data_IF_105006750340
#
_entry.id   IF_105006750340
#
_cell.length_a   1.000
_cell.length_b   1.000
_cell.length_c   1.000
_cell.angle_alpha   90.00
_cell.angle_beta   90.00
_cell.angle_gamma   90.00
#
_symmetry.space_group_name_H-M   'P 1'
#
loop_
_entity.id
_entity.type
_entity.pdbx_description
1 polymer ?
#
# COMPACT_ATOMS: atom_id res chain seq x y z
N UNK A 1 0.87 3.04 8.98
CA UNK A 1 -0.06 1.94 9.24
C UNK A 1 0.40 1.09 9.99
N UNK A 2 0.03 0.02 10.64
CA UNK A 2 0.01 -1.35 11.59
C UNK A 2 0.28 -2.04 10.74
N UNK A 3 0.98 -3.17 10.97
CA UNK A 3 1.23 -4.28 10.38
C UNK A 3 0.02 -5.33 10.28
N UNK A 4 -0.84 -5.49 11.38
CA UNK A 4 -2.79 -6.20 10.74
C UNK A 4 -3.49 -4.93 10.22
N UNK A 5 -3.38 -3.37 9.44
CA UNK A 5 -3.72 -2.69 8.87
C UNK A 5 -3.47 -3.08 7.19
N UNK A 6 -1.63 -3.27 7.73
CA UNK A 6 -1.06 -4.04 6.24
C UNK A 6 -1.32 -5.03 5.40
N UNK A 7 -2.01 -5.82 6.62
CA UNK A 7 -2.30 -7.68 6.28
C UNK A 7 -3.42 -7.56 5.88
N UNK A 8 -5.00 -6.49 6.11
CA UNK A 8 -5.97 -6.50 6.13
C UNK A 8 -6.10 -5.40 4.80
N UNK A 9 -5.06 -4.42 3.90
CA UNK A 9 -4.37 -4.15 2.50
C UNK A 9 -4.23 -5.37 1.45
N UNK A 10 -3.21 -6.19 1.89
CA UNK A 10 -2.72 -7.13 0.96
C UNK A 10 -3.72 -8.55 1.53
N UNK A 11 -4.62 -8.84 1.90
CA UNK A 11 -6.06 -9.74 2.14
C UNK A 11 -6.70 -9.21 0.69
N UNK A 12 -7.53 -8.22 1.05
CA UNK A 12 -8.02 -7.45 -0.18
C UNK A 12 -7.73 -7.34 -1.22
N UNK A 13 -6.37 -6.91 -1.50
CA UNK A 13 -5.39 -7.68 -2.95
C UNK A 13 -5.70 -8.61 -3.37
N UNK A 14 -5.49 -9.38 -2.59
CA UNK A 14 -5.52 -11.12 -2.77
C UNK A 14 -6.41 -11.51 -2.96
N UNK A 15 -7.66 -11.40 -2.57
CA UNK A 15 -9.08 -11.37 -2.64
C UNK A 15 -9.55 -11.24 -3.55
N UNK A 16 -9.02 -10.01 -4.31
CA UNK A 16 -9.79 -9.76 -5.74
C UNK A 16 -8.41 -9.75 -6.68
N UNK A 17 -7.61 -10.08 -7.05
CA UNK A 17 -6.30 -10.66 -7.98
C UNK A 17 -6.02 -11.73 -7.53
N UNK A 18 -6.63 -13.02 -8.16
CA UNK A 18 -5.89 -14.23 -7.61
C UNK A 18 -4.45 -14.66 -8.18
N UNK A 19 -4.09 -13.44 -9.43
CA UNK A 19 -2.83 -13.50 -9.58
C UNK A 19 -1.15 -12.75 -8.92
N UNK A 20 -2.19 -12.08 -8.19
CA UNK A 20 -1.13 -11.35 -7.08
C UNK A 20 -0.26 -12.15 -6.74
N UNK A 21 -0.31 -13.07 -5.95
CA UNK A 21 0.92 -13.63 -5.34
C UNK A 21 1.84 -14.18 -6.18
N UNK A 22 1.60 -14.94 -7.43
CA UNK A 22 2.25 -15.69 -8.91
C UNK A 22 3.47 -16.59 -7.79
N UNK A 23 3.08 -17.31 -6.79
CA UNK A 23 3.51 -17.96 -5.97
C UNK A 23 4.93 -17.66 -5.26
N UNK A 24 4.72 -16.60 -4.93
CA UNK A 24 5.18 -15.96 -3.72
C UNK A 24 4.92 -16.19 -2.39
N UNK A 25 5.86 -16.37 -1.57
CA UNK A 25 5.56 -16.73 -0.47
C UNK A 25 5.19 -14.94 0.02
N UNK A 26 4.13 -15.26 0.77
CA UNK A 26 2.89 -14.46 1.60
C UNK A 26 3.66 -13.62 2.51
N UNK A 27 4.51 -14.20 3.27
CA UNK A 27 5.66 -13.77 4.56
C UNK A 27 6.26 -12.07 4.19
N UNK A 28 6.81 -12.79 2.82
CA UNK A 28 8.37 -12.30 1.93
C UNK A 28 7.43 -10.80 1.42
N UNK A 29 6.16 -11.57 0.86
CA UNK A 29 5.27 -10.15 0.35
C UNK A 29 4.87 -8.86 1.08
N UNK A 30 4.35 -9.12 2.66
CA UNK A 30 4.19 -8.56 3.53
C UNK A 30 5.27 -7.62 4.05
N UNK A 31 6.12 -8.52 4.27
CA UNK A 31 7.47 -7.78 4.70
C UNK A 31 7.78 -6.59 3.91
N UNK A 32 8.03 -6.84 2.86
CA UNK A 32 8.38 -5.91 2.08
C UNK A 32 6.98 -4.69 1.53
N UNK A 33 5.79 -5.27 1.68
CA UNK A 33 4.69 -4.07 1.68
C UNK A 33 4.78 -3.32 3.08
N UNK A 34 4.97 -4.23 4.35
CA UNK A 34 5.14 -2.95 5.66
C UNK A 34 5.79 -2.33 5.68
N UNK A 35 7.18 -2.13 5.12
CA UNK A 35 8.27 -1.43 5.01
C UNK A 35 7.40 -0.11 4.09
N UNK A 36 7.36 -0.21 3.35
CA UNK A 36 7.07 0.95 1.98
C UNK A 36 5.02 1.28 3.04
N UNK A 37 4.67 0.65 3.37
CA UNK A 37 2.73 1.13 4.31
C UNK A 37 3.34 1.58 5.85
N UNK A 38 4.06 1.15 6.49
CA UNK A 38 4.22 1.79 7.68
C UNK A 38 4.11 3.20 7.99
N UNK A 39 4.55 4.04 7.18
CA UNK A 39 3.73 5.59 6.91
C UNK A 39 3.00 6.36 6.57
N UNK A 40 2.21 5.69 5.96
CA UNK A 40 0.74 5.45 5.24
C UNK A 40 -0.19 5.95 6.27
N UNK A 41 -0.99 6.38 5.88
CA UNK A 41 -2.58 6.43 6.31
C UNK A 41 -3.33 5.36 5.94
N UNK A 42 -4.02 4.21 6.84
CA UNK A 42 -5.16 3.31 6.39
C UNK A 42 -6.26 4.01 5.80
N UNK A 43 -6.65 4.76 5.94
CA UNK A 43 -8.05 5.08 5.63
C UNK A 43 -7.99 6.08 3.52
N UNK A 44 -6.60 6.78 3.58
CA UNK A 44 -6.33 6.86 2.36
C UNK A 44 -5.94 6.24 1.56
N UNK A 45 -4.59 5.32 1.85
CA UNK A 45 -4.29 4.04 1.59
C UNK A 45 -5.97 3.16 0.56
N UNK A 46 -6.98 3.02 1.60
CA UNK A 46 -7.80 2.20 1.62
C UNK A 46 -9.17 2.49 0.62
N UNK A 47 -9.11 3.57 0.94
CA UNK A 47 -9.36 4.89 -0.35
C UNK A 47 -8.75 4.78 -1.87
N UNK A 48 -7.98 4.82 -2.33
CA UNK A 48 -6.92 4.13 -2.91
C UNK A 48 -6.94 3.26 -3.71
N UNK A 49 -6.98 1.87 -3.00
CA UNK A 49 -6.90 0.68 -3.11
C UNK A 49 -8.32 -0.02 -3.71
N UNK A 50 -9.63 0.80 -3.17
CA UNK A 50 -11.03 0.43 -3.94
C UNK A 50 -11.20 1.36 -5.62
N UNK A 51 -10.32 2.03 -5.16
CA UNK A 51 -10.39 3.33 -6.81
C UNK A 51 -9.58 2.27 -7.68
N UNK A 52 -8.84 1.67 -7.56
CA UNK A 52 -7.74 1.25 -8.32
C UNK A 52 -8.00 -0.15 -8.68
N UNK A 53 -9.21 -0.82 -7.86
CA UNK A 53 -9.77 -2.24 -8.08
C UNK A 53 -10.88 -2.07 -9.17
N UNK A 54 -11.54 -0.92 -8.70
CA UNK A 54 -12.63 -0.59 -9.73
C UNK A 54 -12.44 0.03 -11.78
N UNK A 55 -10.70 0.47 -11.28
CA UNK A 55 -10.46 0.58 -12.70
C UNK A 55 -9.28 -0.17 -13.61
N UNK A 56 -8.80 -0.69 -12.79
CA UNK A 56 -7.75 -1.83 -13.26
C UNK A 56 -7.42 -3.20 -12.52
N UNK A 57 -7.83 -4.17 -13.90
CA UNK A 57 -7.70 -5.31 -14.07
C UNK A 57 -6.77 -6.15 -13.50
N UNK A 58 -5.37 -5.58 -13.44
CA UNK A 58 -4.04 -6.02 -12.47
C UNK A 58 -4.03 -5.22 -11.16
N UNK A 59 -3.19 -6.17 -10.02
CA UNK A 59 -3.21 -5.80 -9.03
C UNK A 59 -2.10 -4.35 -8.84
N UNK A 60 -2.42 -3.75 -7.93
CA UNK A 60 -1.51 -2.58 -7.43
C UNK A 60 -0.30 -2.64 -7.12
N UNK A 61 1.01 -2.34 -7.41
CA UNK A 61 2.25 -2.32 -6.29
C UNK A 61 1.63 -1.15 -5.66
N UNK A 62 2.37 -0.87 -4.97
CA UNK A 62 2.87 -0.44 -3.45
C UNK A 62 2.64 1.05 -3.76
N UNK A 63 3.51 1.48 -4.67
CA UNK A 63 3.69 3.25 -5.37
C UNK A 63 2.28 2.79 -5.28
N UNK A 64 1.42 2.49 -6.15
CA UNK A 64 0.04 3.14 -6.79
C UNK A 64 -0.46 4.12 -5.62
N UNK A 65 -0.28 3.08 -4.36
CA UNK A 65 -1.45 3.36 -3.30
C UNK A 65 -0.68 4.02 -2.04
N UNK A 66 0.66 4.44 -2.52
CA UNK A 66 1.32 5.43 -1.43
C UNK A 66 0.47 7.21 -1.51
N UNK A 67 0.06 7.50 -0.36
CA UNK A 67 -0.08 8.92 -0.44
C UNK A 67 0.93 9.52 0.31
N UNK A 68 2.27 10.03 -0.86
CA UNK A 68 2.79 11.42 -0.31
C UNK A 68 2.12 12.33 0.66
N UNK A 69 2.65 12.72 1.20
CA UNK A 69 2.29 13.95 2.00
C UNK A 69 3.09 15.08 1.96
N UNK A 70 3.05 15.77 1.07
CA UNK A 70 4.17 16.79 0.16
C UNK A 70 4.52 17.83 1.26
N UNK A 71 3.66 18.23 2.65
CA UNK A 71 3.93 18.94 3.32
C UNK A 71 4.82 18.32 4.27
N UNK A 72 5.26 17.00 4.83
CA UNK A 72 6.44 17.12 5.19
C UNK A 72 7.78 16.95 4.50
N UNK A 73 7.57 16.99 3.21
CA UNK A 73 9.08 17.35 2.22
C UNK A 73 9.16 18.79 2.62
N UNK A 74 8.76 19.25 2.75
CA UNK A 74 8.39 21.29 2.85
C UNK A 74 9.19 21.41 4.24
N UNK A 75 8.73 20.60 5.36
CA UNK A 75 9.48 20.90 6.38
C UNK A 75 10.61 20.50 6.52
N UNK A 76 11.66 20.13 5.89
CA UNK A 76 12.78 19.73 5.85
C UNK A 76 13.87 20.48 4.74
N UNK A 77 13.43 21.79 4.11
CA UNK A 77 13.66 23.19 3.61
C UNK A 77 13.64 23.53 4.01
N UNK A 78 12.95 24.52 5.19
CA UNK A 78 13.07 25.73 5.85
C UNK A 78 14.11 26.08 7.04
N UNK A 79 14.31 24.51 7.39
CA UNK A 79 15.09 24.43 9.04
C UNK A 79 17.02 23.78 8.68
N UNK A 80 17.20 24.00 7.39
CA UNK A 80 18.85 24.14 7.34
C UNK A 80 19.23 25.61 6.93
#
# INVERSE_FOLDING_TARGET
MTNKETEQVLNKIIGVYSNFLMGRNIRTVFDAWNETMKEQDYNKVTKKLNAWIAENEKPPLPCNLITVDWRKCYEHQFND
#
